data_IF_765276645355
#
_entry.id   IF_765276645355
#
_cell.length_a   1.000
_cell.length_b   1.000
_cell.length_c   1.000
_cell.angle_alpha   90.00
_cell.angle_beta   90.00
_cell.angle_gamma   90.00
#
_symmetry.space_group_name_H-M   'P 1'
#
loop_
_entity.id
_entity.type
_entity.pdbx_description
1 polymer ?
#
# COMPACT_ATOMS: atom_id res chain seq x y z
N UNK A 1 -19.01 -5.56 18.17
CA UNK A 1 -18.09 -5.45 17.16
C UNK A 1 -16.97 -4.66 17.19
N UNK A 2 -15.78 -5.66 16.51
CA UNK A 2 -14.76 -4.68 16.65
C UNK A 2 -15.06 -2.99 16.31
N UNK A 3 -14.20 -2.35 17.04
CA UNK A 3 -14.39 -0.77 17.34
C UNK A 3 -13.03 -0.94 16.21
N UNK A 4 -13.61 -0.07 15.31
CA UNK A 4 -12.79 0.28 13.65
C UNK A 4 -11.94 1.61 14.43
N UNK A 5 -10.95 2.01 13.37
CA UNK A 5 -10.11 3.18 13.89
C UNK A 5 -10.86 4.47 13.01
N UNK A 6 -11.11 5.34 14.31
CA UNK A 6 -11.99 6.52 13.80
C UNK A 6 -11.74 7.90 13.08
N UNK A 7 -12.47 8.73 12.15
CA UNK A 7 -11.48 9.25 11.51
C UNK A 7 -11.21 10.27 11.94
N UNK A 8 -11.33 10.67 12.97
CA UNK A 8 -10.54 11.94 13.99
C UNK A 8 -8.88 11.17 14.65
N UNK A 9 -8.81 9.75 14.75
CA UNK A 9 -7.58 9.42 14.96
C UNK A 9 -6.60 9.85 13.52
N UNK A 10 -7.16 9.54 12.21
CA UNK A 10 -6.61 9.47 10.80
C UNK A 10 -6.34 11.00 10.94
N UNK A 11 -7.26 12.01 11.61
CA UNK A 11 -6.79 13.60 11.37
C UNK A 11 -6.05 13.94 12.18
N UNK A 12 -5.50 12.99 13.33
CA UNK A 12 -4.40 14.01 14.26
C UNK A 12 -2.98 12.79 13.53
N UNK A 13 -2.96 11.55 12.90
CA UNK A 13 -2.25 11.06 11.94
C UNK A 13 -1.86 12.35 11.58
N UNK A 14 -2.75 12.92 10.27
CA UNK A 14 -2.32 13.84 9.22
C UNK A 14 -1.69 15.01 9.60
N UNK A 15 -2.16 15.66 10.92
CA UNK A 15 -1.26 16.50 11.50
C UNK A 15 0.11 16.06 12.02
N UNK A 16 0.54 15.14 12.74
CA UNK A 16 1.43 14.35 12.73
C UNK A 16 2.62 14.04 12.16
N UNK A 17 2.23 13.79 11.08
CA UNK A 17 3.29 13.63 9.68
C UNK A 17 3.28 14.30 8.74
N UNK A 18 2.43 15.78 9.27
CA UNK A 18 2.94 16.74 8.18
C UNK A 18 4.46 17.53 8.05
N UNK A 19 4.62 17.86 7.48
CA UNK A 19 6.23 18.35 6.97
C UNK A 19 7.42 17.28 6.56
N UNK A 20 6.97 16.20 7.00
CA UNK A 20 7.67 14.49 6.89
C UNK A 20 7.07 13.95 5.45
N UNK A 21 5.96 13.36 5.33
CA UNK A 21 5.37 12.67 3.97
C UNK A 21 5.25 14.19 3.01
N UNK A 22 4.75 13.46 2.03
CA UNK A 22 4.87 14.03 0.44
C UNK A 22 3.23 14.10 0.67
N UNK A 23 2.19 15.26 0.63
CA UNK A 23 0.76 14.85 -0.15
C UNK A 23 1.01 14.76 -1.13
N UNK A 24 1.06 13.83 -1.90
CA UNK A 24 1.22 13.44 -3.22
C UNK A 24 -0.20 14.01 -3.90
N UNK A 25 0.16 14.40 -4.75
CA UNK A 25 -0.85 14.93 -6.19
C UNK A 25 -1.67 13.51 -6.67
N UNK A 26 -2.72 14.15 -6.98
CA UNK A 26 -3.78 13.66 -7.93
C UNK A 26 -3.40 13.41 -9.32
N UNK A 27 -2.38 12.16 -10.10
CA UNK A 27 -1.98 12.34 -11.66
C UNK A 27 -3.01 12.35 -12.19
N UNK A 28 -3.86 12.91 -13.29
CA UNK A 28 -4.66 12.08 -14.19
C UNK A 28 -3.73 11.32 -15.05
N UNK A 29 -4.37 9.97 -14.83
CA UNK A 29 -3.30 8.73 -15.94
C UNK A 29 -3.59 9.13 -17.29
N UNK A 30 -2.39 9.63 -18.09
CA UNK A 30 -2.41 9.74 -19.70
C UNK A 30 -3.24 8.68 -20.45
N UNK A 31 -4.67 8.92 -21.11
CA UNK A 31 -4.91 7.71 -21.71
C UNK A 31 -3.91 7.42 -22.85
N UNK A 32 -4.44 6.75 -23.56
CA UNK A 32 -3.54 6.05 -25.02
C UNK A 32 -3.22 7.40 -25.55
N UNK A 33 -1.91 7.84 -25.21
CA UNK A 33 -1.62 8.73 -26.43
C UNK A 33 -2.05 8.58 -27.88
N UNK A 34 -3.91 8.95 -28.23
CA UNK A 34 -4.41 8.42 -29.33
C UNK A 34 -3.22 9.01 -30.26
N UNK A 35 -2.89 8.47 -31.12
CA UNK A 35 -2.21 8.90 -32.54
C UNK A 35 -3.02 9.98 -33.33
N UNK A 36 -2.89 11.14 -33.49
CA UNK A 36 -3.45 12.22 -34.29
C UNK A 36 -4.40 11.45 -35.11
N UNK A 37 -4.10 10.36 -35.70
CA UNK A 37 -5.90 9.73 -35.95
C UNK A 37 -5.99 8.59 -35.70
N UNK A 38 -5.76 8.28 -34.25
CA UNK A 38 -6.59 7.15 -33.52
C UNK A 38 -8.29 7.51 -33.24
N UNK A 39 -9.16 6.86 -33.42
CA UNK A 39 -10.36 7.13 -32.91
C UNK A 39 -10.49 7.92 -31.13
N UNK A 40 -11.59 8.73 -30.69
CA UNK A 40 -11.36 9.09 -29.72
C UNK A 40 -11.39 8.08 -28.07
N UNK A 41 -10.88 8.31 -27.37
CA UNK A 41 -11.19 6.97 -26.34
C UNK A 41 -12.59 6.85 -26.13
N UNK A 42 -12.29 5.66 -26.48
CA UNK A 42 -14.22 4.81 -25.59
C UNK A 42 -15.49 5.63 -25.41
N UNK A 43 -16.60 5.94 -25.55
CA UNK A 43 -17.29 6.95 -24.84
C UNK A 43 -17.61 5.86 -23.54
N UNK A 44 -17.14 6.40 -22.52
CA UNK A 44 -17.36 6.06 -21.34
C UNK A 44 -16.65 5.37 -19.92
N UNK A 45 -15.36 5.40 -20.75
CA UNK A 45 -14.42 5.01 -19.40
C UNK A 45 -14.05 6.16 -18.92
N UNK A 46 -13.87 6.28 -17.47
CA UNK A 46 -14.00 7.16 -16.57
C UNK A 46 -12.98 7.40 -16.55
N UNK A 47 -12.04 8.86 -16.31
CA UNK A 47 -11.13 9.55 -15.94
C UNK A 47 -10.27 8.80 -15.04
N UNK A 48 -9.01 8.07 -14.98
CA UNK A 48 -8.31 7.72 -14.54
C UNK A 48 -7.40 8.68 -13.57
N UNK A 49 -7.50 8.67 -12.07
CA UNK A 49 -6.26 9.52 -11.27
C UNK A 49 -5.47 8.68 -10.31
N UNK A 50 -4.47 8.87 -10.40
CA UNK A 50 -3.44 8.00 -10.08
C UNK A 50 -2.74 8.84 -8.54
N UNK A 51 -3.01 8.28 -7.54
CA UNK A 51 -2.52 8.51 -6.20
C UNK A 51 -0.82 8.07 -5.73
N UNK A 52 0.16 8.78 -6.12
CA UNK A 52 1.58 7.76 -6.53
C UNK A 52 2.45 8.16 -5.56
N UNK A 53 1.91 7.26 -4.25
CA UNK A 53 2.77 6.84 -3.18
C UNK A 53 4.24 6.59 -3.14
N UNK A 54 4.56 6.21 -4.26
CA UNK A 54 5.78 5.74 -4.94
C UNK A 54 6.85 7.12 -4.98
N UNK A 55 6.06 8.55 -5.10
CA UNK A 55 6.80 9.83 -4.28
C UNK A 55 7.21 10.26 -3.22
N UNK A 56 7.00 9.25 -2.34
CA UNK A 56 7.44 9.29 -0.71
C UNK A 56 8.77 9.25 -0.48
N UNK A 57 9.71 9.83 0.47
CA UNK A 57 11.09 9.80 0.57
C UNK A 57 11.62 8.40 0.53
N UNK A 58 10.67 7.13 0.91
CA UNK A 58 11.13 5.81 1.33
C UNK A 58 10.46 5.06 -0.39
N UNK A 59 9.92 6.06 -0.97
CA UNK A 59 9.59 5.10 -2.49
C UNK A 59 8.29 3.83 -1.89
N UNK A 60 7.58 4.25 -0.54
CA UNK A 60 6.36 4.04 -0.67
C UNK A 60 5.77 4.74 0.55
N UNK A 61 4.17 4.16 0.57
CA UNK A 61 3.03 4.67 1.47
C UNK A 61 3.49 4.10 2.76
N UNK A 62 4.00 3.21 2.79
CA UNK A 62 4.48 3.21 4.53
C UNK A 62 4.86 3.99 5.57
N UNK A 63 6.06 5.21 4.86
CA UNK A 63 6.26 6.23 5.69
C UNK A 63 5.46 6.78 6.81
N UNK A 64 4.30 7.04 6.07
CA UNK A 64 2.82 7.84 6.49
C UNK A 64 2.44 6.88 7.72
N UNK A 65 2.31 5.17 8.15
CA UNK A 65 2.01 4.96 9.30
C UNK A 65 2.93 4.42 10.14
N UNK A 66 4.24 4.37 9.71
CA UNK A 66 5.01 4.04 10.72
C UNK A 66 5.57 5.38 11.12
N UNK A 67 5.69 6.73 10.33
CA UNK A 67 6.10 8.17 11.05
C UNK A 67 4.92 8.18 11.93
N UNK A 68 3.27 8.42 11.65
CA UNK A 68 2.82 8.45 12.63
C UNK A 68 2.87 7.38 14.26
N UNK A 69 3.25 5.79 13.87
CA UNK A 69 2.84 5.18 14.85
C UNK A 69 4.50 5.04 15.97
N UNK A 70 5.62 5.35 15.24
CA UNK A 70 6.92 5.78 16.05
C UNK A 70 6.23 7.44 16.54
N UNK A 71 5.70 8.53 15.76
CA UNK A 71 5.47 9.68 16.30
C UNK A 71 5.00 9.69 17.34
N UNK A 72 3.42 8.91 17.55
CA UNK A 72 2.68 8.99 19.00
C UNK A 72 3.36 8.51 19.95
N UNK A 73 4.20 6.59 19.85
CA UNK A 73 4.95 6.66 21.07
C UNK A 73 5.99 7.38 21.47
N UNK A 74 6.50 8.52 21.04
CA UNK A 74 7.43 8.99 21.12
C UNK A 74 6.59 10.75 21.88
N UNK A 75 6.02 11.16 21.94
CA UNK A 75 5.11 12.43 22.39
C UNK A 75 5.28 12.33 23.40
N UNK A 76 5.18 11.56 24.46
CA UNK A 76 5.18 11.58 25.93
C UNK A 76 6.93 10.79 26.44
N UNK A 77 7.40 11.92 26.85
CA UNK A 77 8.72 11.57 27.51
C UNK A 77 8.93 10.73 28.62
N UNK A 78 7.87 10.28 29.37
CA UNK A 78 7.27 9.32 30.11
C UNK A 78 7.25 8.24 30.16
N UNK A 79 6.40 7.83 28.79
CA UNK A 79 6.13 6.66 28.05
C UNK A 79 6.98 5.97 27.31
N UNK A 80 7.89 7.27 26.70
CA UNK A 80 8.48 6.97 25.31
C UNK A 80 9.40 5.80 25.67
N UNK A 81 9.30 4.70 24.78
CA UNK A 81 10.17 3.73 24.33
C UNK A 81 11.42 3.59 24.24
N UNK A 82 12.67 3.27 24.81
CA UNK A 82 13.84 2.66 24.54
C UNK A 82 14.30 2.57 23.03
N UNK A 83 13.18 2.41 22.18
CA UNK A 83 13.08 2.21 20.61
C UNK A 83 11.95 1.62 20.14
N UNK A 84 12.64 1.42 18.99
CA UNK A 84 11.43 0.51 17.92
C UNK A 84 12.09 -0.73 17.03
N UNK A 85 11.13 -1.66 17.17
CA UNK A 85 11.55 -2.51 16.12
C UNK A 85 10.83 -2.96 15.16
N UNK A 86 11.12 -3.95 13.95
CA UNK A 86 9.96 -4.38 13.42
C UNK A 86 10.52 -5.41 12.37
N UNK A 87 10.02 -6.17 12.01
CA UNK A 87 10.24 -7.22 11.45
C UNK A 87 9.61 -7.38 9.58
N UNK A 88 10.46 -6.73 8.94
CA UNK A 88 10.78 -6.65 7.70
C UNK A 88 11.46 -6.19 6.67
N UNK A 89 12.35 -6.72 5.71
CA UNK A 89 12.97 -6.44 4.63
C UNK A 89 13.02 -5.56 3.35
N UNK A 90 11.61 -4.84 3.21
CA UNK A 90 11.15 -3.78 2.49
C UNK A 90 10.57 -2.95 2.78
N UNK A 91 9.53 -2.31 2.60
CA UNK A 91 9.34 -0.95 2.67
C UNK A 91 9.07 -0.31 3.88
N UNK A 92 8.63 -1.64 4.32
CA UNK A 92 8.21 -1.15 6.21
C UNK A 92 8.93 -0.89 7.04
N UNK A 93 10.06 -2.35 7.03
CA UNK A 93 11.34 -1.80 7.47
C UNK A 93 12.24 -0.98 7.23
N UNK A 94 12.33 -0.09 6.03
CA UNK A 94 13.11 1.02 5.49
C UNK A 94 12.05 2.10 6.02
N UNK A 95 10.46 1.85 6.01
CA UNK A 95 9.96 3.25 6.16
C UNK A 95 10.18 3.52 8.10
N UNK A 96 9.74 2.23 9.11
CA UNK A 96 10.39 2.40 10.68
C UNK A 96 11.77 2.68 10.54
N UNK A 97 12.63 2.94 9.86
CA UNK A 97 14.26 3.06 9.93
C UNK A 97 13.79 4.37 9.84
N UNK A 98 13.85 4.69 8.88
CA UNK A 98 13.93 6.71 8.31
C UNK A 98 12.97 7.62 9.38
N UNK A 99 11.78 6.59 9.98
CA UNK A 99 11.16 7.73 10.65
C UNK A 99 11.80 7.47 12.34
N UNK A 100 12.31 6.73 12.11
CA UNK A 100 12.86 6.36 13.84
C UNK A 100 14.40 7.47 13.66
N UNK A 101 14.70 7.43 12.59
CA UNK A 101 15.97 8.49 12.45
C UNK A 101 15.26 10.14 12.40
N UNK A 102 14.30 10.28 11.83
CA UNK A 102 13.96 11.48 12.04
C UNK A 102 13.81 11.98 13.51
N UNK A 103 13.17 11.25 14.24
CA UNK A 103 12.82 11.50 15.59
C UNK A 103 13.70 11.10 16.93
N UNK A 104 14.60 11.09 16.11
CA UNK A 104 15.99 10.58 16.91
C UNK A 104 15.58 9.54 18.08
N UNK A 105 15.25 8.26 17.29
CA UNK A 105 14.82 7.01 18.28
C UNK A 105 15.88 5.95 17.76
N UNK A 106 15.72 4.65 18.28
CA UNK A 106 16.82 3.84 17.91
C UNK A 106 15.98 3.09 17.33
N UNK A 107 16.36 2.15 16.03
CA UNK A 107 15.40 1.43 15.69
C UNK A 107 16.51 0.36 15.05
N UNK A 108 15.71 -1.11 15.32
CA UNK A 108 16.14 -2.48 15.22
C UNK A 108 14.98 -3.53 13.85
N UNK A 109 15.99 -3.53 13.14
CA UNK A 109 15.14 -4.21 12.05
C UNK A 109 15.51 -5.58 11.82
N UNK A 110 14.33 -6.69 11.85
CA UNK A 110 14.84 -8.08 11.79
C UNK A 110 14.39 -8.48 10.47
N UNK A 111 15.68 -8.75 9.71
CA UNK A 111 15.82 -9.28 8.21
C UNK A 111 16.26 -10.57 8.10
N UNK A 112 15.92 -11.17 7.55
CA UNK A 112 15.95 -12.50 7.34
C UNK A 112 17.12 -12.97 6.06
N UNK A 113 18.16 -13.63 6.51
CA UNK A 113 19.04 -14.21 5.80
C UNK A 113 18.49 -14.15 4.20
N UNK A 114 19.74 -13.69 3.77
CA UNK A 114 19.33 -13.79 1.84
C UNK A 114 18.44 -12.80 1.45
N UNK A 115 18.06 -11.89 2.10
CA UNK A 115 17.28 -10.41 2.19
C UNK A 115 18.27 -9.66 1.00
N UNK A 116 17.76 -9.01 -0.29
CA UNK A 116 18.26 -8.52 -1.37
C UNK A 116 19.17 -7.22 -0.28
N UNK A 117 20.57 -7.39 -1.00
CA UNK A 117 21.29 -6.46 -0.44
C UNK A 117 20.93 -4.62 -0.61
N UNK A 118 20.04 -4.19 -1.43
CA UNK A 118 19.63 -3.32 -2.01
C UNK A 118 18.19 -2.33 -1.14
N UNK A 119 17.77 -3.54 -0.65
CA UNK A 119 16.79 -3.22 0.33
C UNK A 119 17.06 -2.97 1.81
N UNK A 120 18.54 -3.75 2.32
CA UNK A 120 19.02 -3.35 3.50
C UNK A 120 20.08 -2.96 3.64
N UNK A 121 20.82 -2.45 2.96
CA UNK A 121 21.10 -1.22 2.53
C UNK A 121 20.66 0.22 2.50
N UNK A 122 19.38 0.19 2.74
CA UNK A 122 19.01 1.78 2.45
C UNK A 122 18.08 1.42 3.83
N UNK A 123 18.29 0.19 4.33
CA UNK A 123 17.98 0.32 5.98
C UNK A 123 18.53 0.79 7.08
N UNK A 124 19.72 -0.09 6.55
CA UNK A 124 20.75 0.37 7.42
C UNK A 124 21.46 1.76 7.21
N UNK A 125 21.36 2.44 5.69
CA UNK A 125 21.48 3.67 5.57
C UNK A 125 20.80 5.10 6.27
N UNK A 126 19.71 4.44 6.51
CA UNK A 126 18.71 5.13 7.73
C UNK A 126 19.39 4.79 8.82
N UNK A 127 20.14 4.12 9.66
CA UNK A 127 20.72 4.13 10.61
C UNK A 127 20.40 3.38 11.76
N UNK A 128 19.14 2.61 10.71
CA UNK A 128 18.75 1.03 11.68
C UNK A 128 19.75 -0.28 12.31
N UNK A 129 19.75 -0.51 13.65
CA UNK A 129 20.53 -1.87 13.16
C UNK A 129 19.74 -2.87 12.68
N UNK A 130 20.43 -3.60 11.78
CA UNK A 130 20.05 -5.27 11.56
C UNK A 130 20.01 -6.55 12.06
N UNK A 131 19.05 -6.73 12.59
CA UNK A 131 19.03 -8.62 13.51
C UNK A 131 19.12 -9.34 11.91
N UNK A 132 19.83 -10.10 11.65
CA UNK A 132 19.64 -11.35 10.90
C UNK A 132 19.02 -12.45 11.47
N UNK A 133 18.01 -13.15 10.78
CA UNK A 133 17.68 -14.60 11.71
C UNK A 133 17.15 -15.57 10.01
N UNK A 134 17.08 -16.74 10.54
CA UNK A 134 16.39 -17.35 9.61
C UNK A 134 15.43 -16.63 8.38
N UNK A 135 15.21 -17.26 7.49
CA UNK A 135 13.97 -17.03 6.85
C UNK A 135 12.89 -17.41 7.10
N UNK A 136 12.29 -17.55 7.95
CA UNK A 136 11.03 -17.79 8.66
C UNK A 136 10.30 -16.88 9.16
N UNK A 137 8.83 -16.75 9.16
CA UNK A 137 7.85 -15.83 10.36
C UNK A 137 8.21 -15.99 11.38
N UNK A 138 8.15 -17.62 11.99
CA UNK A 138 8.40 -17.57 13.21
C UNK A 138 9.47 -16.59 13.87
N UNK A 139 10.91 -17.40 13.09
CA UNK A 139 12.06 -16.34 13.48
C UNK A 139 12.11 -15.02 13.56
N UNK A 140 11.29 -14.57 12.63
CA UNK A 140 10.95 -12.95 12.90
C UNK A 140 9.93 -12.66 13.88
N UNK A 141 9.57 -12.99 14.33
CA UNK A 141 8.50 -12.93 15.28
C UNK A 141 9.44 -13.20 16.71
N UNK A 142 10.02 -14.23 16.63
CA UNK A 142 10.78 -14.64 17.95
C UNK A 142 11.75 -13.09 18.14
N UNK A 143 12.49 -13.22 16.98
CA UNK A 143 13.57 -12.06 17.21
C UNK A 143 13.15 -10.53 17.48
N UNK A 144 11.72 -10.74 16.90
CA UNK A 144 10.99 -8.76 17.67
C UNK A 144 10.87 -8.96 18.69
N UNK A 145 9.47 -10.09 19.09
CA UNK A 145 9.79 -9.84 20.65
C UNK A 145 10.40 -9.79 21.62
N UNK A 146 11.75 -11.01 21.38
CA UNK A 146 12.81 -10.55 22.38
C UNK A 146 13.71 -9.40 22.57
N UNK A 147 13.76 -8.33 21.29
CA UNK A 147 13.91 -7.27 21.23
C UNK A 147 13.09 -6.32 21.78
N UNK A 148 11.66 -6.60 21.92
CA UNK A 148 11.62 -5.59 22.47
C UNK A 148 10.98 -5.83 23.87
N UNK A 149 11.08 -6.94 24.48
CA UNK A 149 11.16 -7.60 25.75
C UNK A 149 12.55 -7.01 26.53
N UNK A 150 14.28 -6.93 26.08
CA UNK A 150 15.33 -7.15 26.59
C UNK A 150 15.46 -5.52 26.35
N UNK A 151 14.91 -4.86 25.67
CA UNK A 151 15.68 -3.47 25.14
C UNK A 151 14.76 -2.55 25.53
N UNK A 152 13.54 -2.84 26.08
CA UNK A 152 12.09 -2.19 25.93
C UNK A 152 11.84 -1.51 24.51
N UNK A 153 11.76 -1.79 23.84
CA UNK A 153 11.65 -1.49 22.33
C UNK A 153 10.59 -1.65 21.95
N UNK A 154 9.76 -0.46 21.55
CA UNK A 154 8.31 -0.67 20.93
C UNK A 154 7.87 -1.90 19.29
N UNK A 155 7.28 -2.57 19.43
CA UNK A 155 7.59 -2.85 18.00
C UNK A 155 6.34 -2.57 17.30
N UNK A 156 6.87 -2.21 16.02
CA UNK A 156 6.03 -1.51 15.10
C UNK A 156 5.62 -2.43 13.91
N UNK A 157 4.09 -3.05 13.89
CA UNK A 157 3.76 -4.22 13.11
C UNK A 157 3.23 -3.10 11.58
N UNK A 158 3.69 -4.19 10.65
CA UNK A 158 3.26 -3.67 9.05
C UNK A 158 1.80 -3.36 8.62
N UNK A 159 1.15 -3.58 9.49
CA UNK A 159 -0.45 -3.39 8.89
C UNK A 159 -1.68 -3.23 10.18
N UNK A 160 -1.22 -4.17 11.04
CA UNK A 160 -2.19 -4.60 12.03
C UNK A 160 -1.70 -3.78 13.20
N UNK A 161 -2.34 -2.53 13.45
CA UNK A 161 -1.92 -1.42 14.54
C UNK A 161 -2.99 -0.29 14.18
N UNK A 162 -3.34 -0.04 14.94
CA UNK A 162 -4.21 1.43 14.70
C UNK A 162 -3.74 2.28 14.06
N UNK A 163 -2.27 2.99 15.05
CA UNK A 163 -1.45 4.18 14.52
C UNK A 163 -1.00 3.59 12.77
N UNK A 164 -0.48 2.62 12.90
CA UNK A 164 0.02 2.38 11.60
C UNK A 164 -1.35 2.30 10.66
N UNK A 165 -2.83 1.99 10.95
CA UNK A 165 -3.81 2.18 9.92
C UNK A 165 -4.08 3.52 9.63
N UNK A 166 -4.11 4.20 11.13
CA UNK A 166 -4.55 6.08 10.97
C UNK A 166 -3.67 6.73 9.98
N UNK A 167 -2.33 6.33 10.45
CA UNK A 167 -1.29 6.94 8.89
C UNK A 167 -1.52 6.92 8.06
N UNK A 168 -2.00 5.41 7.49
CA UNK A 168 -1.98 4.97 5.78
C UNK A 168 -3.27 5.74 5.18
N UNK A 169 -4.75 5.83 6.32
CA UNK A 169 -5.98 6.28 6.02
C UNK A 169 -5.64 8.00 6.06
N UNK A 170 -4.57 8.85 6.16
CA UNK A 170 -4.27 10.04 5.39
C UNK A 170 -3.98 10.13 4.34
N UNK A 171 -3.80 9.04 3.22
CA UNK A 171 -4.15 9.39 1.66
C UNK A 171 -5.46 9.27 0.82
N UNK A 172 -6.62 8.15 2.10
CA UNK A 172 -7.78 8.71 1.68
C UNK A 172 -8.51 10.14 2.35
N UNK A 173 -7.64 10.23 3.25
CA UNK A 173 -8.35 12.04 3.64
C UNK A 173 -7.28 13.05 2.64
N UNK A 174 -6.49 13.00 1.97
CA UNK A 174 -6.18 13.85 1.13
C UNK A 174 -6.84 13.40 -0.62
N UNK A 175 -7.34 12.25 -0.67
CA UNK A 175 -8.19 11.95 -1.56
C UNK A 175 -9.60 13.01 -1.38
N UNK A 176 -10.20 13.01 -0.49
CA UNK A 176 -11.22 12.98 -0.39
C UNK A 176 -11.27 14.86 -0.34
N UNK A 177 -10.14 14.96 0.10
CA UNK A 177 -10.26 16.77 0.16
C UNK A 177 -10.20 17.27 -1.20
N UNK A 178 -9.31 16.95 -1.97
CA UNK A 178 -8.90 17.21 -3.36
C UNK A 178 -10.11 16.71 -4.33
N UNK A 179 -11.16 15.74 -3.94
CA UNK A 179 -11.78 15.58 -5.15
C UNK A 179 -13.27 16.01 -3.91
N UNK A 180 -13.46 16.42 -2.92
CA UNK A 180 -14.68 17.17 -2.49
C UNK A 180 -15.92 17.44 -3.49
N UNK A 181 -15.14 18.72 -4.27
CA UNK A 181 -16.16 19.06 -5.04
C UNK A 181 -16.74 18.30 -6.73
N UNK A 182 -16.11 16.90 -6.99
CA UNK A 182 -16.07 16.21 -7.70
C UNK A 182 -15.75 14.58 -6.97
N UNK A 183 -16.28 14.16 -6.75
CA UNK A 183 -16.03 12.72 -5.85
C UNK A 183 -15.95 12.01 -6.63
N UNK A 184 -14.97 10.53 -6.45
CA UNK A 184 -14.78 9.66 -7.62
C UNK A 184 -15.55 8.50 -7.49
N UNK A 185 -16.18 7.50 -8.18
CA UNK A 185 -17.31 6.49 -8.44
C UNK A 185 -16.30 5.53 -7.27
N UNK A 186 -15.31 5.68 -7.68
CA UNK A 186 -14.47 4.35 -6.81
C UNK A 186 -13.16 4.54 -6.09
N UNK A 187 -12.12 3.88 -5.38
CA UNK A 187 -10.77 4.30 -4.97
C UNK A 187 -10.15 2.67 -5.21
N UNK A 188 -9.13 2.42 -6.21
CA UNK A 188 -8.95 1.18 -5.58
C UNK A 188 -7.80 1.08 -5.01
N UNK A 189 -7.56 0.15 -4.19
CA UNK A 189 -6.70 -0.15 -3.06
C UNK A 189 -5.62 -1.07 -3.10
N UNK A 190 -4.73 -1.38 -3.11
CA UNK A 190 -3.74 -2.68 -3.33
C UNK A 190 -4.05 -3.19 -1.43
N UNK A 191 -4.16 -4.19 -1.83
CA UNK A 191 -4.87 -5.28 -0.21
C UNK A 191 -3.46 -6.17 -0.32
N UNK A 192 -2.50 -6.24 0.90
CA UNK A 192 -2.36 -7.36 1.68
C UNK A 192 -2.57 -7.85 3.24
N UNK A 193 -1.69 -7.45 3.98
CA UNK A 193 -2.66 -7.56 5.71
C UNK A 193 -3.53 -6.81 5.84
N UNK A 194 -4.65 -5.67 4.81
CA UNK A 194 -4.94 -4.48 4.74
C UNK A 194 -5.12 -3.33 5.42
N UNK A 195 -3.89 -2.78 5.94
CA UNK A 195 -3.51 -1.92 7.09
C UNK A 195 -3.97 -0.09 5.87
N UNK A 196 -3.57 -0.26 4.45
CA UNK A 196 -3.83 0.45 3.61
C UNK A 196 -5.09 0.75 3.63
N UNK A 197 -5.95 0.04 2.89
CA UNK A 197 -7.13 -0.16 2.56
C UNK A 197 -8.48 0.03 3.97
N UNK A 198 -7.87 -0.27 5.26
CA UNK A 198 -8.74 -0.09 5.98
C UNK A 198 -8.43 1.03 6.77
N UNK A 199 -7.79 1.93 6.68
CA UNK A 199 -7.02 3.85 6.70
C UNK A 199 -7.66 4.30 5.63
N UNK A 200 -7.88 3.93 4.22
CA UNK A 200 -8.54 4.89 3.44
C UNK A 200 -9.92 4.77 3.19
N UNK A 201 -10.36 2.97 3.63
CA UNK A 201 -11.81 3.28 3.63
C UNK A 201 -12.63 4.10 4.82
N UNK A 202 -11.65 3.95 5.68
CA UNK A 202 -12.06 4.81 7.31
C UNK A 202 -12.50 6.26 6.52
N UNK A 203 -11.68 6.88 6.21
CA UNK A 203 -11.45 8.48 5.39
C UNK A 203 -12.92 8.72 4.68
N UNK A 204 -12.64 7.26 3.48
CA UNK A 204 -13.00 7.79 2.05
C UNK A 204 -14.61 7.62 2.27
N UNK A 205 -15.41 6.77 3.47
CA UNK A 205 -16.83 6.17 3.68
C UNK A 205 -17.07 7.53 4.13
N UNK A 206 -16.12 7.93 5.24
CA UNK A 206 -17.01 9.02 6.19
C UNK A 206 -17.24 10.52 5.71
N UNK A 207 -16.44 10.62 4.60
CA UNK A 207 -16.28 11.80 4.03
C UNK A 207 -16.57 11.95 2.27
N UNK A 208 -16.78 10.86 1.61
CA UNK A 208 -17.51 10.72 0.13
C UNK A 208 -18.33 9.40 0.68
N UNK A 209 -19.55 9.64 1.01
CA UNK A 209 -20.57 8.06 1.33
C UNK A 209 -20.64 7.11 0.20
N UNK A 210 -21.00 7.91 -1.00
CA UNK A 210 -21.37 7.45 -2.53
C UNK A 210 -19.80 6.55 -2.76
N UNK A 211 -18.85 7.08 -2.66
CA UNK A 211 -17.77 6.60 -3.30
C UNK A 211 -17.19 4.73 -2.63
N UNK A 212 -17.12 3.97 -4.19
CA UNK A 212 -17.01 3.00 -3.43
C UNK A 212 -15.01 2.60 -2.97
N UNK A 213 -15.19 2.04 -2.09
CA UNK A 213 -13.28 1.45 -2.23
C UNK A 213 -13.97 -0.12 -2.12
N UNK A 214 -12.63 0.01 -3.33
CA UNK A 214 -12.47 -1.76 -4.05
C UNK A 214 -10.82 -1.74 -3.92
N UNK A 215 -10.65 -3.49 -3.29
CA UNK A 215 -9.16 -3.87 -2.76
C UNK A 215 -8.97 -4.36 -4.31
N UNK A 216 -7.48 -4.49 -4.26
CA UNK A 216 -7.06 -4.93 -5.50
C UNK A 216 -5.79 -6.12 -4.96
N UNK A 217 -5.63 -7.53 -5.09
CA UNK A 217 -4.66 -8.15 -5.09
C UNK A 217 -4.41 -8.72 -6.34
N UNK A 218 -3.28 -9.42 -6.20
CA UNK A 218 -2.71 -10.76 -7.13
C UNK A 218 -3.21 -11.89 -7.05
N UNK A 219 -4.09 -12.53 -8.04
CA UNK A 219 -4.62 -13.65 -8.08
C UNK A 219 -3.94 -15.06 -7.19
N UNK A 220 -2.44 -14.93 -7.46
CA UNK A 220 -1.67 -15.81 -6.81
C UNK A 220 -1.63 -15.55 -5.37
N UNK A 221 -2.17 -14.44 -4.37
CA UNK A 221 -1.94 -13.77 -3.07
C UNK A 221 -3.06 -13.44 -2.84
N UNK A 222 -4.82 -14.11 -2.77
CA UNK A 222 -6.04 -13.34 -3.01
C UNK A 222 -6.57 -13.56 -1.66
N UNK A 223 -5.94 -14.15 -0.46
CA UNK A 223 -6.53 -14.23 0.76
C UNK A 223 -7.95 -13.20 1.24
N UNK A 224 -7.05 -11.67 0.77
CA UNK A 224 -8.44 -10.78 1.21
C UNK A 224 -9.43 -10.92 0.44
N UNK A 225 -9.65 -11.14 -0.61
CA UNK A 225 -11.06 -11.53 -1.70
C UNK A 225 -11.83 -12.58 -0.87
N UNK A 226 -10.62 -13.81 -0.54
CA UNK A 226 -11.89 -15.16 -0.10
C UNK A 226 -12.25 -14.91 1.18
N UNK A 227 -11.19 -13.69 2.10
CA UNK A 227 -11.58 -13.72 3.50
C UNK A 227 -13.03 -12.68 3.49
N UNK A 228 -13.35 -11.28 2.64
CA UNK A 228 -14.35 -11.03 2.32
C UNK A 228 -15.24 -11.70 1.51
N UNK A 229 -15.51 -12.72 1.58
CA UNK A 229 -16.41 -13.56 0.57
C UNK A 229 -17.14 -14.30 1.24
N UNK A 230 -16.12 -14.99 2.55
CA UNK A 230 -16.53 -15.87 3.11
C UNK A 230 -17.18 -15.15 4.73
N UNK A 231 -17.02 -14.13 4.75
CA UNK A 231 -17.28 -13.59 6.10
C UNK A 231 -16.26 -13.68 7.23
N UNK A 232 -15.06 -14.43 6.87
CA UNK A 232 -14.06 -15.12 7.75
C UNK A 232 -12.78 -15.11 7.35
N UNK A 233 -11.69 -14.62 8.37
CA UNK A 233 -10.17 -14.23 7.91
C UNK A 233 -9.72 -15.68 7.19
N UNK A 234 -9.30 -15.56 6.18
CA UNK A 234 -9.11 -17.03 5.63
C UNK A 234 -7.06 -16.71 4.97
N UNK A 235 -6.82 -18.33 5.54
CA UNK A 235 -5.16 -17.99 5.46
C UNK A 235 -4.75 -18.84 4.24
N UNK A 236 -4.00 -18.67 3.64
CA UNK A 236 -3.06 -19.04 2.26
C UNK A 236 -1.94 -19.65 2.99
N UNK A 237 -1.28 -20.70 1.98
CA UNK A 237 -0.05 -21.31 2.56
C UNK A 237 1.37 -20.17 2.19
N UNK A 238 1.99 -19.75 1.94
CA UNK A 238 3.39 -19.30 1.79
C UNK A 238 4.08 -19.14 1.26
N UNK A 239 3.77 -21.01 0.90
CA UNK A 239 4.01 -21.64 -0.56
C UNK A 239 3.24 -20.81 -1.98
N UNK A 240 2.27 -20.54 -1.68
CA UNK A 240 1.06 -20.40 -2.45
C UNK A 240 1.45 -18.31 -3.17
N UNK A 241 1.12 -17.89 -1.91
CA UNK A 241 1.64 -16.25 -2.05
C UNK A 241 2.91 -16.13 -2.27
N UNK A 242 3.97 -16.88 -2.37
CA UNK A 242 5.27 -16.92 -2.76
C UNK A 242 5.08 -16.56 -4.73
N UNK A 243 4.65 -17.67 -4.86
CA UNK A 243 4.63 -17.51 -6.43
C UNK A 243 4.34 -15.99 -7.56
N UNK A 244 3.84 -14.69 -6.41
CA UNK A 244 3.48 -13.95 -7.01
C UNK A 244 4.65 -12.86 -7.29
N UNK A 245 4.99 -11.80 -8.47
CA UNK A 245 6.32 -10.96 -8.56
C UNK A 245 5.48 -10.05 -7.73
N UNK A 246 4.48 -9.98 -6.85
CA UNK A 246 4.20 -8.60 -5.84
C UNK A 246 4.73 -9.27 -4.98
N UNK A 247 6.67 -8.94 -4.46
CA UNK A 247 6.67 -9.27 -3.18
C UNK A 247 6.25 -8.49 -1.96
N UNK A 248 5.54 -7.09 -1.75
CA UNK A 248 5.34 -6.58 -0.89
C UNK A 248 3.89 -6.99 -0.57
N UNK A 249 2.80 -7.98 -1.23
CA UNK A 249 1.61 -8.46 -1.26
C UNK A 249 1.44 -9.90 -0.90
N UNK A 250 2.83 -10.83 -0.53
CA UNK A 250 2.52 -12.11 -0.07
C UNK A 250 2.40 -12.49 1.51
N UNK A 251 1.41 -11.71 2.10
CA UNK A 251 1.43 -12.10 3.47
C UNK A 251 0.09 -13.10 3.27
N UNK A 252 0.31 -13.92 4.48
CA UNK A 252 -0.57 -15.16 4.16
C UNK A 252 -2.37 -14.94 4.54
N UNK A 253 -2.56 -13.89 5.53
CA UNK A 253 -3.82 -13.97 6.15
C UNK A 253 -3.64 -12.33 6.16
N UNK A 254 -5.45 -11.74 6.17
CA UNK A 254 -5.13 -10.18 6.98
C UNK A 254 -4.93 -10.04 8.44
N UNK A 255 -5.25 -8.89 8.82
CA UNK A 255 -5.13 -8.78 10.47
C UNK A 255 -6.01 -8.97 11.30
N UNK A 256 -5.96 -9.12 12.24
CA UNK A 256 -7.48 -9.07 13.18
C UNK A 256 -7.70 -7.61 13.69
N UNK A 257 -7.17 -6.74 13.10
CA UNK A 257 -8.06 -5.29 13.02
C UNK A 257 -8.34 -5.19 12.21
N UNK A 258 -7.43 -5.41 11.06
CA UNK A 258 -8.13 -4.86 9.69
C UNK A 258 -8.82 -5.55 9.00
N UNK A 259 -9.31 -6.85 9.45
CA UNK A 259 -10.33 -7.43 8.82
C UNK A 259 -11.95 -6.74 8.71
N UNK A 260 -11.95 -6.82 10.01
CA UNK A 260 -13.53 -6.10 10.21
C UNK A 260 -13.93 -4.62 9.55
N UNK A 261 -12.53 -3.86 9.18
CA UNK A 261 -12.24 -2.84 8.61
C UNK A 261 -12.84 -3.18 7.27
N UNK A 262 -12.58 -3.79 6.47
CA UNK A 262 -12.63 -4.46 5.38
C UNK A 262 -13.88 -4.91 5.07
N UNK A 263 -14.49 -5.71 6.00
CA UNK A 263 -15.69 -6.62 6.17
C UNK A 263 -16.85 -5.37 5.97
N UNK A 264 -16.93 -4.32 6.30
CA UNK A 264 -17.51 -3.68 6.65
C UNK A 264 -17.34 -2.38 6.15
N UNK A 265 -16.12 -1.67 5.76
CA UNK A 265 -16.03 -0.55 4.66
C UNK A 265 -15.58 -0.61 3.49
N UNK A 266 -15.33 -2.19 2.79
CA UNK A 266 -14.59 -2.06 1.58
C UNK A 266 -15.83 -3.31 0.86
N UNK A 267 -16.03 -2.51 -0.79
CA UNK A 267 -17.35 -2.94 -1.56
C UNK A 267 -16.97 -4.41 -2.11
N UNK A 268 -16.15 -4.43 -2.31
CA UNK A 268 -15.32 -5.49 -2.93
C UNK A 268 -14.22 -5.74 -3.22
N UNK A 269 -13.37 -7.20 -3.18
CA UNK A 269 -11.75 -7.18 -3.93
C UNK A 269 -11.84 -7.69 -5.38
N UNK A 270 -10.87 -7.40 -6.02
CA UNK A 270 -10.98 -8.13 -7.44
C UNK A 270 -9.71 -8.12 -7.49
N UNK A 271 -9.36 -9.32 -8.39
CA UNK A 271 -7.76 -9.88 -8.49
C UNK A 271 -7.02 -9.36 -9.87
N UNK A 272 -5.80 -8.99 -10.07
CA UNK A 272 -5.47 -8.83 -11.62
C UNK A 272 -4.24 -10.03 -11.85
N UNK A 273 -3.94 -10.17 -12.81
CA UNK A 273 -2.79 -11.68 -13.20
C UNK A 273 -1.14 -10.75 -13.26
N UNK A 274 -0.79 -12.26 -12.90
CA UNK A 274 1.00 -11.27 -12.93
C UNK A 274 1.19 -10.47 -14.42
N UNK A 275 1.05 -10.45 -15.20
CA UNK A 275 1.11 -10.01 -17.02
C UNK A 275 -0.16 -8.36 -16.90
N UNK A 276 -1.38 -8.90 -16.05
CA UNK A 276 -1.99 -7.25 -15.83
C UNK A 276 -1.12 -6.13 -15.06
N UNK A 277 -0.28 -6.94 -14.19
CA UNK A 277 0.57 -6.15 -12.98
C UNK A 277 1.72 -5.68 -14.01
N UNK A 278 2.32 -6.63 -14.51
CA UNK A 278 3.35 -5.72 -15.28
C UNK A 278 3.14 -4.81 -16.27
N UNK A 279 2.28 -5.25 -17.60
CA UNK A 279 2.13 -4.03 -18.16
C UNK A 279 1.41 -3.05 -17.51
N UNK A 280 0.95 -2.70 -16.21
CA UNK A 280 0.76 -1.54 -15.89
C UNK A 280 2.01 -0.47 -15.06
N UNK A 281 3.04 -1.62 -14.53
CA UNK A 281 4.13 -0.99 -13.93
C UNK A 281 4.77 -0.58 -15.19
N UNK A 282 4.50 -1.23 -16.51
CA UNK A 282 5.40 -0.68 -17.72
C UNK A 282 4.88 0.75 -17.96
N UNK A 283 2.98 0.70 -18.37
CA UNK A 283 2.52 2.06 -18.59
C UNK A 283 2.95 3.17 -17.41
N UNK A 284 2.73 2.87 -16.52
CA UNK A 284 3.21 3.98 -15.28
C UNK A 284 4.71 4.38 -15.78
N UNK A 285 5.36 3.95 -16.11
CA UNK A 285 6.50 4.41 -16.21
C UNK A 285 6.78 5.20 -17.90
N UNK A 286 6.25 4.46 -19.04
CA UNK A 286 6.14 5.01 -19.98
C UNK A 286 5.13 6.32 -20.32
N UNK A 287 4.35 6.17 -19.69
CA UNK A 287 3.11 7.07 -19.67
C UNK A 287 2.92 8.07 -18.77
N UNK A 288 3.10 7.54 -17.41
CA UNK A 288 2.75 8.44 -16.75
C UNK A 288 4.48 8.99 -15.51
N UNK A 289 5.09 8.47 -16.44
CA UNK A 289 6.91 8.79 -15.65
C UNK A 289 6.61 8.85 -14.21
N UNK A 290 6.40 7.43 -13.87
CA UNK A 290 5.98 7.27 -12.46
C UNK A 290 6.39 5.66 -12.63
N UNK A 291 7.67 5.71 -11.47
CA UNK A 291 7.94 4.18 -11.36
C UNK A 291 7.22 3.39 -10.17
N UNK A 292 7.03 1.95 -10.63
CA UNK A 292 6.17 0.82 -9.92
C UNK A 292 6.53 -0.16 -9.67
N UNK A 293 6.69 -0.65 -8.29
CA UNK A 293 6.80 -1.74 -7.74
C UNK A 293 5.75 -2.30 -8.55
N UNK A 294 5.68 -3.91 -8.52
CA UNK A 294 4.70 -5.31 -9.25
C UNK A 294 3.27 -4.67 -8.44
N UNK A 295 3.86 -4.95 -7.10
CA UNK A 295 2.60 -4.84 -6.09
C UNK A 295 2.05 -3.57 -5.90
N UNK A 296 2.56 -2.31 -5.74
CA UNK A 296 2.74 -0.78 -6.48
C UNK A 296 1.08 -0.69 -7.07
N UNK A 297 1.33 -1.54 -8.36
CA UNK A 297 0.65 -1.36 -9.63
C UNK A 297 -0.57 -1.78 -9.55
N UNK A 298 -0.87 -2.94 -8.78
CA UNK A 298 -2.02 -3.72 -8.73
C UNK A 298 -3.06 -2.99 -8.90
N UNK A 299 -3.46 -2.12 -8.18
CA UNK A 299 -4.71 -0.97 -8.40
C UNK A 299 -5.08 -0.41 -9.70
N UNK A 300 -3.41 0.15 -10.26
CA UNK A 300 -3.45 0.64 -11.85
C UNK A 300 -4.21 -0.47 -12.88
N UNK A 301 -3.39 -1.65 -12.09
CA UNK A 301 -3.82 -2.26 -13.16
C UNK A 301 -5.35 -3.08 -13.54
N UNK A 302 -5.70 -2.63 -12.07
CA UNK A 302 -7.57 -3.40 -12.35
C UNK A 302 -7.90 -2.05 -12.96
N UNK A 303 -7.33 -1.19 -12.42
CA UNK A 303 -8.48 0.18 -13.27
C UNK A 303 -7.73 0.05 -14.66
N UNK A 304 -7.07 -0.43 -14.82
CA UNK A 304 -6.91 -0.66 -17.10
C UNK A 304 -7.20 -1.44 -17.54
N UNK A 305 -7.49 -2.98 -16.77
CA UNK A 305 -7.66 -4.29 -17.33
C UNK A 305 -9.09 -4.60 -16.74
N UNK A 306 -10.27 -3.87 -16.13
CA UNK A 306 -11.88 -4.18 -15.70
C UNK A 306 -12.68 -3.31 -16.51
N UNK A 307 -13.87 -3.80 -16.65
CA UNK A 307 -14.65 -2.42 -16.79
C UNK A 307 -15.86 -2.19 -15.94
N UNK A 308 -16.28 -1.09 -15.84
CA UNK A 308 -17.15 -0.57 -14.97
C UNK A 308 -18.31 -1.35 -13.77
N UNK A 309 -18.42 -2.60 -14.89
CA UNK A 309 -19.29 -3.40 -14.85
C UNK A 309 -18.45 -4.74 -13.64
N UNK A 310 -17.70 -4.73 -13.83
CA UNK A 310 -16.65 -6.08 -13.07
C UNK A 310 -16.52 -5.34 -11.76
N UNK A 311 -16.06 -3.87 -12.20
CA UNK A 311 -15.70 -2.92 -10.81
C UNK A 311 -17.39 -2.77 -9.59
N UNK A 312 -18.37 -3.50 -10.07
CA UNK A 312 -19.60 -3.17 -9.90
C UNK A 312 -19.98 -1.86 -9.68
N UNK A 313 -19.63 -1.15 -10.38
CA UNK A 313 -19.68 0.19 -10.71
C UNK A 313 -21.01 0.64 -11.85
N UNK A 314 -21.96 1.26 -11.46
CA UNK A 314 -23.30 1.95 -12.34
C UNK A 314 -22.68 2.65 -13.17
N UNK A 315 -23.59 2.81 -14.40
CA UNK A 315 -23.35 3.60 -15.62
C UNK A 315 -22.72 4.99 -15.14
N UNK A 316 -21.66 5.75 -16.44
CA UNK A 316 -20.63 6.33 -16.51
C UNK A 316 -21.54 7.91 -16.29
N UNK A 317 -21.76 8.30 -14.86
CA UNK A 317 -21.80 10.39 -14.65
C UNK A 317 -20.50 10.87 -14.94
N UNK A 318 -19.61 10.42 -15.52
CA UNK A 318 -18.04 11.11 -15.80
C UNK A 318 -17.66 11.25 -14.36
N UNK A 319 -17.53 11.26 -13.46
CA UNK A 319 -16.61 10.98 -12.47
C UNK A 319 -15.70 10.26 -12.45
N UNK A 320 -14.49 10.24 -11.76
CA UNK A 320 -12.89 9.77 -12.14
C UNK A 320 -13.04 7.98 -10.89
N UNK A 321 -11.97 7.70 -11.67
CA UNK A 321 -11.42 6.41 -10.87
C UNK A 321 -10.29 6.83 -10.47
N UNK A 322 -10.14 6.47 -9.29
CA UNK A 322 -8.83 6.49 -8.20
C UNK A 322 -8.19 5.60 -7.89
N UNK A 323 -6.88 5.67 -8.23
CA UNK A 323 -5.85 4.05 -8.26
C UNK A 323 -4.26 4.73 -7.22
N UNK A 324 -4.51 3.95 -6.15
CA UNK A 324 -3.31 4.16 -5.71
C UNK A 324 -2.27 3.53 -5.96
N UNK A 325 -1.23 3.64 -6.48
CA UNK A 325 0.45 3.51 -6.61
C UNK A 325 0.85 3.24 -5.47
N UNK A 326 0.59 2.16 -4.71
CA UNK A 326 1.24 2.28 -2.95
C UNK A 326 2.89 2.19 -3.05
N UNK A 327 3.73 1.77 -4.09
CA UNK A 327 5.47 1.25 -3.73
C UNK A 327 5.65 1.77 -4.63
N UNK A 328 7.18 2.22 -5.32
CA UNK A 328 8.01 2.12 -6.19
C UNK A 328 9.16 1.33 -6.20
N UNK A 329 9.89 0.77 -5.00
CA UNK A 329 10.80 0.35 -4.91
C UNK A 329 10.84 -1.22 -5.53
N UNK A 330 10.92 -0.98 -6.55
CA UNK A 330 11.38 -2.19 -7.80
C UNK A 330 12.53 -2.47 -7.85
N UNK A 331 12.91 -3.55 -7.88
CA UNK A 331 14.23 -4.64 -8.58
C UNK A 331 14.78 -3.93 -9.96
N UNK A 332 16.16 -3.31 -10.07
CA UNK A 332 16.16 -2.66 -11.45
C UNK A 332 16.26 -3.21 -12.16
N UNK A 333 16.50 -5.12 -12.18
CA UNK A 333 17.01 -5.55 -12.76
C UNK A 333 15.29 -6.11 -13.64
N UNK A 334 14.37 -6.20 -12.66
CA UNK A 334 13.11 -6.58 -12.94
C UNK A 334 12.58 -5.25 -14.13
N UNK A 335 12.68 -4.42 -13.32
CA UNK A 335 12.34 -3.10 -14.23
C UNK A 335 13.20 -3.16 -15.62
N UNK A 336 13.88 -3.04 -15.60
CA UNK A 336 14.79 -3.02 -16.82
C UNK A 336 14.09 -4.24 -17.92
N UNK A 337 13.71 -5.54 -17.45
CA UNK A 337 13.11 -6.48 -17.98
C UNK A 337 11.88 -6.53 -18.89
N UNK A 338 10.74 -5.53 -17.78
CA UNK A 338 9.53 -5.19 -18.11
C UNK A 338 9.27 -4.28 -18.91
N UNK A 339 10.28 -2.89 -18.92
CA UNK A 339 10.68 -1.73 -20.36
C UNK A 339 11.18 -2.37 -21.24
N UNK A 340 12.13 -3.72 -21.41
CA UNK A 340 12.21 -3.80 -23.10
C UNK A 340 11.65 -5.16 -23.74
N UNK A 341 10.59 -5.87 -22.51
CA UNK A 341 9.36 -6.46 -23.46
C UNK A 341 8.65 -5.71 -24.83
N UNK A 342 9.10 -5.95 -25.79
CA UNK A 342 8.56 -5.34 -27.12
C UNK A 342 6.82 -6.10 -26.32
N UNK A 343 6.18 -5.17 -26.93
CA UNK A 343 4.58 -5.54 -27.42
C UNK A 343 4.15 -5.82 -28.50
N UNK A 344 4.13 -7.02 -28.64
CA UNK A 344 3.25 -8.22 -29.70
C UNK A 344 2.00 -7.70 -29.60
N UNK A 345 1.36 -6.82 -28.98
CA UNK A 345 -0.33 -6.73 -28.60
C UNK A 345 -0.39 -5.77 -28.72
N UNK A 346 -0.04 -4.78 -28.68
CA UNK A 346 -0.58 -3.00 -28.97
C UNK A 346 -1.90 -2.43 -30.42
N UNK A 347 -1.96 -3.27 -30.81
CA UNK A 347 -2.68 -3.33 -31.96
C UNK A 347 -3.80 -4.08 -32.56
N UNK A 348 -4.98 -4.33 -31.10
CA UNK A 348 -6.27 -4.84 -30.99
C UNK A 348 -7.32 -4.14 -30.30
#
# INVERSE_FOLDING_TARGET
MAELVPLDEIRAAAHRIAGVVVRTPLIPFPGAVVPRDAAPPSPGRPDLLVKPESLQPTGAFKLRGAYNAVGALTEDPATRPGGVVAHSSGNHGFAVAYAAALLGVKAAIVVPRGAPRVKTDAIAGAGAELVWVEPTLAARVEATGQIAMDRGYAEIPPFDDRLVIAGQGTIGLEIAEDLAARPPRAVLVPVSGGGLISGIAVAITALLPETKVIGVEPELAADARDSLRTGTRVAWQAADTARTKADALRVEQLGELTFPHIRELVSDIVTVTEDEMLAAVRRLALRARLVAEPGGAVAVAASLSRSAAELGLTAPDGAPLVAVLSGGNIDPALLAGVLAEETTSYNR
#
